data_IF_771671085566
#
_entry.id   IF_771671085566
#
_cell.length_a   1.000
_cell.length_b   1.000
_cell.length_c   1.000
_cell.angle_alpha   90.00
_cell.angle_beta   90.00
_cell.angle_gamma   90.00
#
_symmetry.space_group_name_H-M   'P 1'
#
loop_
_entity.id
_entity.type
_entity.pdbx_description
1 polymer ?
#
# COMPACT_ATOMS: atom_id res chain seq x y z
N UNK A 1 -11.97 -14.04 -0.30
CA UNK A 1 -12.47 -14.21 -1.73
C UNK A 1 -13.36 -12.37 -1.68
N UNK A 2 -13.72 -12.21 -2.63
CA UNK A 2 -14.48 -11.11 -3.00
C UNK A 2 -16.05 -10.93 -2.36
N UNK A 3 -16.32 -10.40 -1.34
CA UNK A 3 -17.92 -10.59 -1.22
C UNK A 3 -18.66 -9.85 -1.42
N UNK A 4 -17.99 -9.10 -2.69
CA UNK A 4 -18.49 -7.96 -3.49
C UNK A 4 -18.17 -7.65 -4.71
N UNK A 5 -18.67 -7.77 -5.88
CA UNK A 5 -17.75 -7.93 -7.17
C UNK A 5 -18.72 -6.39 -7.94
N UNK A 6 -17.97 -6.17 -9.20
CA UNK A 6 -18.54 -4.84 -9.66
C UNK A 6 -19.53 -5.18 -11.36
N UNK A 7 -20.76 -4.75 -10.95
CA UNK A 7 -21.91 -5.19 -12.08
C UNK A 7 -21.49 -3.72 -12.80
N UNK A 8 -21.13 -4.31 -14.40
CA UNK A 8 -20.85 -3.39 -15.62
C UNK A 8 -22.04 -2.40 -15.75
N UNK A 9 -23.81 -3.67 -15.70
CA UNK A 9 -25.11 -3.05 -16.06
C UNK A 9 -25.50 -2.07 -14.99
N UNK A 10 -25.10 -2.12 -13.71
CA UNK A 10 -26.23 -1.49 -12.19
C UNK A 10 -24.71 -0.43 -12.05
N UNK A 11 -23.21 -0.21 -13.12
CA UNK A 11 -22.62 0.69 -12.31
C UNK A 11 -21.71 0.56 -11.14
N UNK A 12 -22.07 -0.55 -10.52
CA UNK A 12 -21.82 -0.34 -8.63
C UNK A 12 -21.44 -1.79 -8.48
N UNK A 13 -20.66 -1.78 -6.86
CA UNK A 13 -20.26 -2.79 -6.62
C UNK A 13 -21.38 -3.64 -5.31
N UNK A 14 -21.47 -5.13 -6.05
CA UNK A 14 -22.73 -5.67 -5.15
C UNK A 14 -22.46 -6.98 -4.73
N UNK A 15 -23.12 -6.97 -3.24
CA UNK A 15 -22.60 -8.28 -2.98
C UNK A 15 -23.87 -9.22 -3.48
N UNK A 16 -23.57 -10.32 -3.20
CA UNK A 16 -24.37 -11.67 -3.81
C UNK A 16 -26.09 -11.21 -3.71
N UNK A 17 -26.56 -10.93 -2.52
CA UNK A 17 -27.84 -10.81 -1.82
C UNK A 17 -28.53 -9.19 -2.68
N UNK A 18 -27.86 -8.17 -2.61
CA UNK A 18 -27.93 -6.77 -3.74
C UNK A 18 -27.97 -7.39 -4.99
N UNK A 19 -27.43 -8.28 -5.95
CA UNK A 19 -27.18 -8.69 -7.05
C UNK A 19 -28.59 -9.29 -7.27
N UNK A 20 -28.90 -10.23 -6.37
CA UNK A 20 -30.86 -10.66 -6.17
C UNK A 20 -31.43 -9.88 -6.10
N UNK A 21 -32.01 -8.75 -5.39
CA UNK A 21 -32.82 -7.94 -5.34
C UNK A 21 -32.95 -7.34 -6.36
N UNK A 22 -31.78 -6.75 -7.44
CA UNK A 22 -31.64 -5.67 -8.61
C UNK A 22 -32.46 -6.90 -9.74
N UNK A 23 -32.30 -8.26 -10.20
CA UNK A 23 -31.94 -9.07 -10.70
C UNK A 23 -33.88 -9.94 -10.60
N UNK A 24 -34.15 -9.65 -9.23
CA UNK A 24 -35.44 -10.41 -9.30
C UNK A 24 -36.48 -9.69 -8.74
N UNK A 25 -35.92 -7.85 -8.89
CA UNK A 25 -37.02 -7.28 -8.42
C UNK A 25 -37.56 -7.35 -7.03
N UNK A 26 -37.44 -8.02 -6.44
CA UNK A 26 -37.88 -8.14 -4.67
C UNK A 26 -36.87 -7.12 -3.90
N UNK A 27 -37.85 -6.06 -3.48
CA UNK A 27 -37.12 -5.43 -2.10
C UNK A 27 -37.07 -6.13 -1.10
N UNK A 28 -35.95 -5.92 -0.38
CA UNK A 28 -36.25 -6.29 1.25
C UNK A 28 -37.22 -6.67 1.86
N UNK A 29 -38.40 -7.52 1.56
CA UNK A 29 -39.10 -7.56 3.15
C UNK A 29 -38.34 -8.29 4.15
N UNK A 30 -39.01 -7.87 5.42
CA UNK A 30 -37.99 -8.70 6.49
C UNK A 30 -38.06 -9.94 7.27
N UNK A 31 -38.85 -10.73 6.27
CA UNK A 31 -38.69 -12.17 6.75
C UNK A 31 -37.82 -13.51 5.91
N UNK A 32 -37.10 -13.38 4.59
CA UNK A 32 -36.37 -14.46 4.28
C UNK A 32 -35.30 -13.93 3.79
N UNK A 33 -34.38 -13.84 5.16
CA UNK A 33 -32.81 -14.49 4.52
C UNK A 33 -32.45 -15.58 3.89
N UNK A 34 -33.34 -15.59 2.39
CA UNK A 34 -32.83 -16.71 1.27
C UNK A 34 -32.33 -16.11 0.25
N UNK A 35 -30.97 -16.03 0.45
CA UNK A 35 -30.34 -15.54 -1.28
C UNK A 35 -30.80 -16.34 -2.28
N UNK A 36 -31.32 -15.46 -3.29
CA UNK A 36 -32.40 -15.58 -4.34
C UNK A 36 -31.40 -17.04 -5.38
N UNK A 37 -32.55 -17.56 -6.15
CA UNK A 37 -31.81 -18.72 -6.57
C UNK A 37 -31.25 -17.95 -8.36
N UNK A 38 -30.08 -17.62 -8.21
CA UNK A 38 -29.39 -16.84 -9.65
C UNK A 38 -29.26 -17.78 -10.63
N UNK A 39 -29.09 -19.21 -10.85
CA UNK A 39 -29.44 -19.84 -11.49
C UNK A 39 -29.39 -19.65 -12.78
N UNK A 40 -30.65 -19.06 -13.23
CA UNK A 40 -31.55 -18.40 -14.54
C UNK A 40 -30.51 -17.35 -15.10
N UNK A 41 -29.81 -16.52 -14.12
CA UNK A 41 -29.16 -15.34 -14.81
C UNK A 41 -27.51 -15.78 -15.05
N UNK A 42 -26.92 -17.27 -14.45
CA UNK A 42 -25.59 -17.31 -15.14
C UNK A 42 -24.57 -16.86 -15.41
N UNK A 43 -25.62 -17.40 -16.91
CA UNK A 43 -24.82 -16.43 -18.46
C UNK A 43 -24.09 -14.98 -18.18
N UNK A 44 -25.81 -14.17 -18.29
CA UNK A 44 -25.65 -12.50 -17.71
C UNK A 44 -24.22 -12.42 -16.83
N UNK A 45 -24.78 -12.75 -15.37
CA UNK A 45 -23.53 -13.10 -14.46
C UNK A 45 -21.89 -13.09 -14.51
N UNK A 46 -22.08 -14.17 -15.24
CA UNK A 46 -20.57 -14.59 -15.91
C UNK A 46 -20.02 -13.13 -16.95
N UNK A 47 -20.79 -12.83 -17.45
CA UNK A 47 -20.75 -11.32 -18.68
C UNK A 47 -20.36 -10.10 -17.89
N UNK A 48 -21.11 -10.10 -16.75
CA UNK A 48 -21.70 -8.48 -16.19
C UNK A 48 -20.92 -8.55 -15.14
N UNK A 49 -20.46 -9.45 -14.26
CA UNK A 49 -19.82 -9.60 -13.09
C UNK A 49 -18.34 -9.00 -13.03
N UNK A 50 -17.83 -8.14 -12.63
CA UNK A 50 -16.47 -8.29 -12.75
C UNK A 50 -15.64 -8.15 -11.52
N UNK A 51 -14.35 -8.83 -11.34
CA UNK A 51 -13.76 -8.67 -10.14
C UNK A 51 -13.27 -7.06 -9.93
N UNK A 52 -13.45 -6.72 -8.60
CA UNK A 52 -13.51 -4.84 -8.51
C UNK A 52 -11.92 -4.86 -8.55
N UNK A 53 -10.94 -5.31 -8.16
CA UNK A 53 -9.74 -5.33 -8.46
C UNK A 53 -9.06 -5.45 -9.77
N UNK A 54 -8.65 -6.81 -10.51
CA UNK A 54 -8.35 -6.82 -11.47
C UNK A 54 -9.31 -6.98 -12.96
N UNK A 55 -10.65 -7.04 -12.65
CA UNK A 55 -11.65 -6.69 -13.60
C UNK A 55 -11.74 -8.17 -14.15
N UNK A 56 -11.76 -9.27 -14.09
CA UNK A 56 -11.71 -10.68 -14.68
C UNK A 56 -13.34 -10.45 -14.78
N UNK A 57 -14.06 -11.31 -15.76
CA UNK A 57 -14.60 -11.58 -16.08
C UNK A 57 -14.90 -12.98 -15.96
N UNK A 58 -16.21 -14.15 -15.63
CA UNK A 58 -16.16 -15.00 -15.20
C UNK A 58 -16.87 -15.58 -14.07
N UNK A 59 -17.50 -14.67 -13.59
CA UNK A 59 -18.34 -14.60 -12.22
C UNK A 59 -19.47 -16.04 -12.37
N UNK A 60 -18.99 -16.82 -11.16
CA UNK A 60 -20.06 -17.74 -10.63
C UNK A 60 -20.65 -17.30 -9.53
N UNK A 61 -21.74 -17.40 -8.78
CA UNK A 61 -22.21 -17.52 -7.56
C UNK A 61 -22.05 -18.47 -6.44
N UNK A 62 -21.34 -18.46 -5.63
CA UNK A 62 -21.18 -19.68 -4.50
C UNK A 62 -21.86 -19.44 -3.61
N UNK A 63 -22.95 -20.62 -3.22
CA UNK A 63 -24.24 -20.52 -2.57
C UNK A 63 -23.31 -20.48 -0.89
N UNK A 64 -24.25 -20.24 -0.12
CA UNK A 64 -23.57 -20.05 1.31
C UNK A 64 -23.79 -20.95 2.02
N UNK A 65 -23.18 -21.79 2.88
CA UNK A 65 -23.00 -23.06 3.67
C UNK A 65 -23.65 -22.95 4.90
N UNK A 66 -24.56 -23.87 5.86
CA UNK A 66 -24.70 -23.83 6.68
C UNK A 66 -24.19 -25.16 7.58
N UNK A 67 -23.78 -24.94 8.95
CA UNK A 67 -23.08 -25.51 10.01
C UNK A 67 -23.92 -27.31 9.71
N UNK A 68 -24.19 -28.33 9.47
CA UNK A 68 -24.97 -29.43 10.13
C UNK A 68 -25.20 -29.84 11.25
N UNK A 69 -26.31 -29.29 11.73
CA UNK A 69 -27.56 -29.31 12.99
C UNK A 69 -27.55 -27.79 13.38
N UNK A 70 -27.24 -26.90 12.80
CA UNK A 70 -27.42 -25.49 13.54
C UNK A 70 -27.31 -24.10 12.25
N UNK A 71 -28.08 -23.01 12.85
CA UNK A 71 -28.77 -22.36 12.03
C UNK A 71 -27.41 -21.44 11.53
N UNK A 72 -26.10 -21.55 11.88
CA UNK A 72 -24.94 -20.75 12.20
C UNK A 72 -24.34 -20.95 10.53
N UNK A 73 -24.40 -20.26 9.88
CA UNK A 73 -23.81 -19.35 8.44
C UNK A 73 -22.16 -19.67 8.87
N UNK A 74 -21.48 -20.81 8.05
CA UNK A 74 -20.15 -21.02 8.09
C UNK A 74 -19.65 -20.58 7.05
N UNK A 75 -20.27 -20.09 5.39
CA UNK A 75 -19.52 -19.91 4.56
C UNK A 75 -20.71 -18.22 3.99
N UNK A 76 -20.49 -17.11 3.81
CA UNK A 76 -21.69 -16.44 2.87
C UNK A 76 -21.34 -16.97 1.51
N UNK A 77 -22.97 -16.26 1.13
CA UNK A 77 -22.55 -16.20 -0.66
C UNK A 77 -21.30 -15.06 -0.85
N UNK A 78 -20.70 -15.46 -1.93
CA UNK A 78 -19.84 -14.80 -2.75
C UNK A 78 -19.40 -15.19 -3.88
N UNK A 79 -19.19 -14.35 -4.67
CA UNK A 79 -18.82 -13.86 -6.09
C UNK A 79 -17.30 -14.94 -6.64
N UNK A 80 -17.37 -16.01 -7.25
CA UNK A 80 -15.41 -16.83 -7.27
C UNK A 80 -15.39 -16.22 -8.94
N UNK A 81 -14.62 -16.21 -9.01
CA UNK A 81 -13.92 -16.25 -10.70
C UNK A 81 -13.23 -17.20 -11.34
N UNK A 82 -13.71 -18.25 -11.88
CA UNK A 82 -12.56 -18.97 -13.24
C UNK A 82 -12.70 -18.75 -14.13
N UNK A 83 -11.24 -19.58 -14.26
CA UNK A 83 -10.80 -19.79 -15.94
C UNK A 83 -11.57 -20.34 -17.12
N UNK A 84 -10.55 -21.15 -17.98
CA UNK A 84 -11.60 -21.87 -19.17
C UNK A 84 -11.23 -23.34 -18.39
N UNK A 85 -10.20 -23.46 -17.51
CA UNK A 85 -9.95 -24.85 -17.37
C UNK A 85 -11.12 -25.41 -15.88
N UNK A 86 -11.59 -24.35 -15.34
CA UNK A 86 -12.35 -24.00 -14.00
C UNK A 86 -11.22 -23.83 -12.52
N UNK A 87 -9.80 -23.27 -13.10
CA UNK A 87 -9.05 -22.72 -12.32
C UNK A 87 -9.09 -21.33 -11.74
N UNK A 88 -8.53 -20.52 -11.00
CA UNK A 88 -8.61 -19.69 -10.39
C UNK A 88 -9.11 -18.39 -11.63
N UNK A 89 -9.52 -17.47 -12.07
CA UNK A 89 -9.22 -17.15 -13.20
C UNK A 89 -8.89 -15.24 -12.55
N UNK A 90 -8.81 -15.10 -11.77
CA UNK A 90 -7.83 -13.94 -11.33
C UNK A 90 -6.36 -14.25 -11.78
N UNK A 91 -5.85 -12.42 -12.27
CA UNK A 91 -4.64 -12.37 -12.58
C UNK A 91 -3.74 -12.55 -11.40
N UNK A 92 -2.85 -13.20 -11.77
CA UNK A 92 -1.71 -13.73 -10.22
C UNK A 92 -1.28 -12.79 -9.06
N UNK A 93 -1.65 -11.43 -9.75
CA UNK A 93 -1.32 -10.47 -8.52
C UNK A 93 -2.57 -9.81 -8.22
N UNK A 94 -3.45 -10.62 -8.52
CA UNK A 94 -4.98 -9.68 -8.02
C UNK A 94 -4.77 -10.03 -6.28
N UNK A 95 -5.46 -9.45 -5.33
CA UNK A 95 -5.51 -9.19 -4.49
C UNK A 95 -6.32 -10.90 -3.76
N UNK A 96 -7.28 -10.92 -4.69
CA UNK A 96 -8.63 -12.09 -4.43
C UNK A 96 -7.70 -13.17 -5.26
N UNK A 97 -6.37 -13.43 -5.91
CA UNK A 97 -5.78 -14.92 -6.21
C UNK A 97 -5.31 -15.78 -5.52
N UNK A 98 -6.08 -16.94 -5.22
CA UNK A 98 -5.67 -17.77 -4.42
C UNK A 98 -5.99 -18.46 -3.17
N UNK A 99 -7.32 -17.38 -3.19
CA UNK A 99 -8.46 -17.01 -2.16
C UNK A 99 -9.33 -18.74 -2.11
N UNK A 100 -9.97 -19.46 -3.17
CA UNK A 100 -10.71 -20.45 -3.58
C UNK A 100 -10.60 -20.98 -2.03
N UNK A 101 -9.96 -21.26 -1.36
CA UNK A 101 -9.90 -22.18 -0.51
C UNK A 101 -10.50 -22.33 1.02
N UNK A 102 -11.16 -21.04 1.02
CA UNK A 102 -12.55 -20.91 1.77
C UNK A 102 -12.18 -20.53 3.34
N UNK A 103 -11.12 -20.10 3.33
CA UNK A 103 -10.29 -19.19 4.55
C UNK A 103 -10.52 -17.80 4.49
N UNK A 104 -11.76 -16.72 4.25
CA UNK A 104 -12.11 -15.51 4.35
C UNK A 104 -11.22 -15.21 5.53
N UNK A 105 -9.96 -14.85 4.85
CA UNK A 105 -8.81 -13.57 5.41
C UNK A 105 -9.49 -12.41 4.48
N UNK A 106 -10.45 -11.06 5.06
CA UNK A 106 -9.96 -9.86 4.90
C UNK A 106 -8.27 -9.77 4.26
N UNK A 107 -8.27 -9.49 3.23
CA UNK A 107 -7.21 -8.93 3.24
C UNK A 107 -6.33 -7.64 3.23
N UNK A 108 -5.72 -7.87 4.00
CA UNK A 108 -5.01 -6.01 4.82
C UNK A 108 -4.87 -4.62 4.00
N UNK A 109 -4.94 -5.15 2.10
CA UNK A 109 -4.98 -3.99 1.85
C UNK A 109 -6.51 -3.95 1.17
N UNK A 110 -7.40 -4.26 1.97
CA UNK A 110 -8.78 -4.16 1.46
C UNK A 110 -9.54 -3.21 2.97
N UNK A 111 -9.72 -2.06 2.87
CA UNK A 111 -10.41 -1.18 3.24
C UNK A 111 -11.67 -1.16 3.43
N UNK A 112 -12.51 -1.35 4.55
CA UNK A 112 -14.15 -1.90 4.39
C UNK A 112 -14.93 -0.73 4.81
N UNK A 113 -15.16 0.19 4.29
CA UNK A 113 -16.01 1.31 4.71
C UNK A 113 -17.68 0.79 5.42
N UNK A 114 -17.84 -0.25 5.00
CA UNK A 114 -18.76 -0.50 5.61
C UNK A 114 -19.00 -1.06 7.54
N UNK A 115 -17.57 -1.34 7.73
CA UNK A 115 -17.42 -1.43 9.17
C UNK A 115 -17.13 -0.49 9.92
N UNK A 116 -17.78 0.30 10.32
CA UNK A 116 -17.56 1.57 11.16
C UNK A 116 -16.33 1.27 12.63
N UNK A 117 -15.35 1.02 12.34
CA UNK A 117 -14.19 0.23 13.59
C UNK A 117 -13.16 2.11 14.03
N UNK A 118 -13.58 3.08 13.18
CA UNK A 118 -12.47 3.79 13.57
C UNK A 118 -13.55 5.51 13.36
N UNK A 119 -13.27 6.43 14.17
CA UNK A 119 -13.38 8.20 13.51
C UNK A 119 -12.85 8.49 12.04
N UNK A 120 -11.88 7.87 11.88
CA UNK A 120 -10.94 8.14 10.59
C UNK A 120 -12.43 7.56 9.35
N UNK A 121 -12.42 6.69 9.47
CA UNK A 121 -12.92 5.60 8.94
C UNK A 121 -14.53 6.11 8.29
N UNK A 122 -15.32 6.58 9.62
CA UNK A 122 -16.36 7.25 9.29
C UNK A 122 -16.72 8.23 9.10
N UNK A 123 -15.40 9.28 9.19
CA UNK A 123 -15.00 10.96 8.18
C UNK A 123 -15.16 10.28 6.88
N UNK A 124 -14.13 9.57 6.50
CA UNK A 124 -14.10 9.22 5.43
C UNK A 124 -14.96 8.88 4.13
N UNK A 125 -16.23 7.99 5.30
CA UNK A 125 -17.00 7.03 4.75
C UNK A 125 -17.89 7.75 4.40
N UNK A 126 -18.60 8.66 5.11
CA UNK A 126 -19.18 10.02 5.16
C UNK A 126 -18.97 11.19 4.03
N UNK A 127 -17.90 11.51 3.59
CA UNK A 127 -17.42 12.64 2.31
C UNK A 127 -17.23 11.49 1.11
N UNK A 128 -17.37 10.27 1.06
CA UNK A 128 -17.23 8.74 0.45
C UNK A 128 -18.70 9.44 -0.30
N UNK A 129 -19.85 9.16 0.16
CA UNK A 129 -20.99 9.37 0.11
C UNK A 129 -21.64 10.77 -0.39
N UNK A 130 -21.09 11.86 0.28
CA UNK A 130 -21.05 12.87 -0.11
C UNK A 130 -20.68 13.01 -1.77
N UNK A 131 -19.18 12.65 -1.79
CA UNK A 131 -18.85 12.45 -2.95
C UNK A 131 -19.82 11.75 -4.42
N UNK A 132 -19.86 10.77 -3.80
CA UNK A 132 -21.05 10.10 -4.97
C UNK A 132 -22.61 11.03 -4.93
N UNK A 133 -22.95 11.74 -4.20
CA UNK A 133 -24.44 11.95 -4.09
C UNK A 133 -24.61 13.31 -4.54
N UNK A 134 -22.96 14.12 -5.13
CA UNK A 134 -23.14 15.31 -5.88
C UNK A 134 -22.52 14.93 -6.95
N UNK A 135 -21.98 13.65 -7.34
CA UNK A 135 -21.47 13.51 -8.64
C UNK A 135 -20.05 13.66 -8.63
N UNK A 136 -19.22 14.06 -8.18
CA UNK A 136 -17.67 14.41 -7.93
C UNK A 136 -17.19 12.80 -8.24
N UNK A 137 -17.73 11.76 -7.94
CA UNK A 137 -17.38 10.02 -8.64
C UNK A 137 -18.39 9.77 -8.00
N UNK A 138 -18.35 8.59 -8.75
CA UNK A 138 -19.05 7.26 -8.41
C UNK A 138 -18.50 5.58 -8.21
N UNK A 139 -19.34 5.20 -7.98
CA UNK A 139 -18.22 3.59 -7.89
C UNK A 139 -17.68 3.10 -9.05
N UNK A 140 -18.50 3.22 -10.17
CA UNK A 140 -17.43 3.05 -11.25
C UNK A 140 -16.18 3.79 -11.51
N UNK A 141 -16.24 5.00 -11.21
CA UNK A 141 -14.84 5.31 -11.08
C UNK A 141 -13.97 5.10 -10.04
N UNK A 142 -14.14 4.49 -9.16
CA UNK A 142 -13.51 3.88 -7.77
C UNK A 142 -13.05 2.76 -8.13
N UNK A 143 -13.40 1.98 -9.10
CA UNK A 143 -13.23 0.74 -10.05
C UNK A 143 -12.47 1.04 -10.83
N UNK A 144 -12.73 2.25 -12.07
CA UNK A 144 -11.57 2.51 -12.98
C UNK A 144 -10.12 2.76 -12.05
N UNK A 145 -10.54 3.84 -11.02
CA UNK A 145 -8.95 3.89 -10.23
C UNK A 145 -8.06 2.81 -10.20
N UNK A 146 -9.13 1.60 -9.12
CA UNK A 146 -8.30 0.11 -9.08
C UNK A 146 -7.50 -0.22 -10.31
N UNK A 147 -8.31 -0.78 -11.02
CA UNK A 147 -8.18 -1.00 -12.31
C UNK A 147 -6.74 -0.26 -12.93
N UNK A 148 -6.93 0.73 -13.05
CA UNK A 148 -5.69 1.64 -13.49
C UNK A 148 -3.97 1.25 -12.61
N UNK A 149 -4.90 1.65 -11.16
CA UNK A 149 -3.44 0.96 -10.08
C UNK A 149 -2.86 -0.65 -10.42
N UNK A 150 -4.11 -1.50 -10.69
CA UNK A 150 -3.56 -2.80 -11.09
C UNK A 150 -2.38 -2.61 -12.21
N UNK A 151 -3.04 -1.91 -13.20
CA UNK A 151 -2.41 -2.24 -14.62
C UNK A 151 -1.34 -1.81 -14.50
N UNK A 152 -0.91 -0.22 -13.72
CA UNK A 152 0.40 0.43 -13.51
C UNK A 152 1.13 -0.73 -13.42
N UNK A 153 0.69 -1.52 -12.20
CA UNK A 153 1.77 -2.42 -11.18
C UNK A 153 1.99 -3.78 -12.09
N UNK A 154 1.06 -3.92 -12.84
CA UNK A 154 0.95 -5.32 -13.87
C UNK A 154 2.42 -4.86 -14.46
N UNK A 155 2.19 -3.91 -15.57
CA UNK A 155 2.98 -3.36 -16.22
C UNK A 155 4.43 -3.67 -15.82
N UNK A 156 5.18 -3.00 -14.95
CA UNK A 156 5.94 -3.07 -13.57
C UNK A 156 6.35 -4.16 -12.29
N UNK A 157 7.33 -4.81 -12.50
CA UNK A 157 7.36 -6.48 -11.89
C UNK A 157 8.78 -6.06 -11.61
N UNK A 158 9.07 -6.76 -10.12
CA UNK A 158 10.82 -7.00 -9.73
C UNK A 158 10.48 -8.81 -8.70
N UNK A 159 12.13 -9.29 -9.40
CA UNK A 159 12.06 -10.60 -8.83
C UNK A 159 12.30 -10.08 -7.11
N UNK A 160 11.85 -10.41 -6.19
CA UNK A 160 12.72 -10.23 -4.70
C UNK A 160 13.65 -10.82 -4.38
N UNK A 161 15.06 -10.18 -4.33
CA UNK A 161 16.54 -10.48 -3.81
C UNK A 161 16.85 -9.91 -3.04
N UNK A 162 16.03 -9.08 -2.01
CA UNK A 162 16.73 -8.72 -0.78
C UNK A 162 16.92 -9.66 0.60
N UNK A 163 17.91 -9.78 0.47
CA UNK A 163 17.91 -10.86 1.64
C UNK A 163 18.00 -10.03 3.25
N UNK A 164 17.98 -10.70 4.35
CA UNK A 164 17.93 -10.27 5.73
C UNK A 164 18.99 -9.40 5.97
N UNK A 165 20.58 -10.27 5.67
CA UNK A 165 21.72 -9.18 5.25
C UNK A 165 21.66 -7.66 4.77
N UNK A 166 20.87 -8.10 3.60
CA UNK A 166 20.50 -6.62 3.08
C UNK A 166 19.75 -5.68 2.95
N UNK A 167 18.77 -6.09 3.95
CA UNK A 167 18.12 -5.31 4.55
C UNK A 167 18.62 -4.50 5.61
N UNK A 168 19.43 -5.11 6.48
CA UNK A 168 19.75 -4.69 7.18
C UNK A 168 21.21 -3.65 7.01
N UNK A 169 21.69 -4.18 6.27
CA UNK A 169 22.86 -3.20 5.77
C UNK A 169 22.30 -1.50 5.19
N UNK A 170 21.02 -2.03 4.19
CA UNK A 170 20.59 -0.18 3.69
C UNK A 170 19.53 0.11 4.93
N UNK A 171 19.51 -0.30 6.05
CA UNK A 171 19.09 0.05 7.12
C UNK A 171 20.00 0.66 7.97
N UNK A 172 21.58 -0.01 8.12
CA UNK A 172 22.67 0.86 8.85
C UNK A 172 22.96 2.07 7.99
N UNK A 173 22.99 2.05 6.79
CA UNK A 173 23.21 3.10 6.00
C UNK A 173 22.17 4.19 5.53
N UNK A 174 20.75 3.71 6.03
CA UNK A 174 19.55 5.49 6.39
C UNK A 174 19.99 5.95 7.04
N UNK A 175 20.80 5.17 8.47
CA UNK A 175 20.73 5.55 9.81
C UNK A 175 22.08 6.11 9.97
N UNK A 176 22.99 6.00 8.96
CA UNK A 176 24.17 6.43 9.23
C UNK A 176 24.17 8.55 9.04
N UNK A 177 24.88 8.61 10.16
CA UNK A 177 25.04 10.13 10.16
C UNK A 177 25.28 11.08 9.18
N UNK A 178 24.76 12.14 9.15
CA UNK A 178 25.37 12.66 7.85
C UNK A 178 26.30 13.87 8.51
N UNK A 179 27.41 13.31 7.74
CA UNK A 179 28.46 14.23 8.60
C UNK A 179 28.98 15.34 7.28
N UNK A 180 29.84 16.07 7.68
CA UNK A 180 30.61 17.24 6.32
C UNK A 180 31.73 16.24 6.40
N UNK A 181 31.99 16.40 5.09
CA UNK A 181 32.93 15.58 4.20
C UNK A 181 34.29 16.24 4.79
N UNK A 182 34.96 15.74 6.09
CA UNK A 182 36.34 15.75 6.16
C UNK A 182 37.20 14.61 5.43
N UNK A 183 38.55 14.91 5.24
CA UNK A 183 39.17 14.06 4.58
C UNK A 183 40.36 13.76 5.50
N UNK A 184 40.29 12.39 6.38
CA UNK A 184 41.60 11.79 7.48
C UNK A 184 42.95 12.30 7.11
N UNK A 185 43.89 13.20 7.99
CA UNK A 185 45.03 13.39 7.73
C UNK A 185 45.69 12.68 9.03
N UNK A 186 46.73 11.77 9.03
CA UNK A 186 47.54 11.53 10.31
C UNK A 186 47.69 11.93 11.35
N UNK A 187 47.93 13.40 10.93
CA UNK A 187 48.35 14.64 11.88
C UNK A 187 46.98 14.91 13.29
N UNK A 188 46.01 14.83 12.39
CA UNK A 188 44.88 15.17 13.04
C UNK A 188 44.33 14.07 14.38
N UNK A 189 45.24 13.42 14.22
CA UNK A 189 44.89 12.27 15.66
C UNK A 189 46.10 12.54 16.76
N UNK A 190 47.04 13.57 16.24
CA UNK A 190 47.82 14.05 17.67
C UNK A 190 46.96 14.81 18.78
N UNK A 191 45.25 14.98 18.05
CA UNK A 191 44.79 15.84 19.21
C UNK A 191 44.34 15.06 20.29
N UNK A 192 44.30 15.89 21.83
CA UNK A 192 44.18 15.00 22.95
C UNK A 192 43.18 14.14 22.95
N UNK A 193 41.58 15.01 22.20
CA UNK A 193 40.58 13.96 22.12
C UNK A 193 40.20 13.66 20.45
N UNK A 194 40.77 13.30 19.99
CA UNK A 194 40.87 12.65 18.79
C UNK A 194 39.62 11.65 18.68
N UNK A 195 38.81 11.41 17.94
CA UNK A 195 37.65 10.45 18.04
C UNK A 195 37.73 10.00 17.40
N UNK A 196 38.38 8.55 16.99
CA UNK A 196 38.89 7.98 16.49
C UNK A 196 37.37 6.97 15.90
N UNK A 197 36.27 6.36 16.11
CA UNK A 197 35.11 5.99 15.79
C UNK A 197 34.38 7.48 14.94
N UNK A 198 34.21 8.10 15.65
CA UNK A 198 33.72 9.69 14.80
C UNK A 198 35.19 9.50 13.32
N UNK A 199 36.15 10.01 13.03
CA UNK A 199 36.86 9.54 11.77
C UNK A 199 36.48 8.24 11.18
N UNK A 200 36.34 7.38 11.93
CA UNK A 200 35.89 5.92 11.08
C UNK A 200 34.45 6.06 10.22
N UNK A 201 34.06 7.05 10.85
CA UNK A 201 32.56 6.92 10.07
C UNK A 201 32.71 7.86 9.27
N UNK A 202 32.76 9.49 9.05
CA UNK A 202 33.65 10.25 8.06
C UNK A 202 34.47 9.25 6.68
N UNK A 203 35.37 8.72 6.96
CA UNK A 203 35.72 7.77 6.37
C UNK A 203 35.11 6.87 5.31
N UNK A 204 33.93 6.20 6.51
CA UNK A 204 33.21 5.38 5.61
C UNK A 204 32.33 6.03 4.72
N UNK A 205 31.59 7.45 4.97
CA UNK A 205 30.73 8.44 3.97
C UNK A 205 31.46 8.51 3.17
N UNK A 206 32.82 8.78 2.87
CA UNK A 206 33.48 8.73 1.85
C UNK A 206 33.41 7.55 0.78
N UNK A 207 34.30 6.70 1.56
CA UNK A 207 34.02 5.50 0.75
C UNK A 207 32.43 4.94 0.13
N UNK A 208 31.65 5.09 0.54
CA UNK A 208 30.06 4.30 0.27
C UNK A 208 28.94 5.82 0.26
N UNK A 209 29.83 6.60 -0.54
CA UNK A 209 28.66 7.97 -0.24
C UNK A 209 27.65 7.76 -1.46
N UNK A 210 27.67 6.89 -2.78
CA UNK A 210 26.62 6.90 -3.36
C UNK A 210 25.54 6.11 -2.80
N UNK A 211 25.95 5.33 -1.48
CA UNK A 211 25.30 4.13 -1.49
C UNK A 211 24.49 4.54 0.00
N UNK A 212 25.00 5.61 0.40
CA UNK A 212 24.44 6.46 1.72
C UNK A 212 23.72 7.09 1.36
N UNK A 213 24.05 8.09 0.21
CA UNK A 213 22.94 8.82 -0.25
C UNK A 213 21.36 7.73 -1.23
N UNK A 214 21.78 6.90 -1.53
CA UNK A 214 20.47 6.04 -1.83
C UNK A 214 19.94 5.97 -0.93
N UNK A 215 20.41 5.44 0.09
CA UNK A 215 19.69 4.55 1.29
C UNK A 215 18.75 5.69 2.00
N UNK A 216 19.09 6.92 1.79
CA UNK A 216 18.68 8.12 2.58
C UNK A 216 17.36 8.99 2.01
N UNK A 217 17.01 8.52 0.24
CA UNK A 217 16.25 9.21 -0.80
C UNK A 217 14.50 8.61 -0.29
N UNK A 218 14.75 7.09 0.71
CA UNK A 218 13.57 6.79 1.47
C UNK A 218 13.49 6.42 3.09
N UNK A 219 13.06 7.34 3.40
CA UNK A 219 13.08 7.99 4.69
C UNK A 219 11.63 6.96 5.72
N UNK A 220 11.97 6.18 6.56
CA UNK A 220 10.72 5.35 6.62
C UNK A 220 10.93 4.62 8.00
N UNK A 221 9.84 4.56 9.29
CA UNK A 221 10.12 4.55 10.45
C UNK A 221 10.41 2.96 10.62
N UNK A 222 10.72 2.32 11.91
CA UNK A 222 11.10 1.08 12.48
C UNK A 222 9.76 -0.17 12.06
N UNK A 223 8.51 0.30 12.26
CA UNK A 223 7.54 -0.40 11.65
C UNK A 223 7.41 -0.91 10.39
N UNK A 224 8.10 -0.02 9.28
CA UNK A 224 7.97 -0.75 7.74
C UNK A 224 9.23 -1.17 7.45
N UNK A 225 10.47 -1.43 8.26
CA UNK A 225 11.55 -1.80 8.18
C UNK A 225 11.52 -3.05 8.46
N UNK A 226 10.40 -3.33 9.80
CA UNK A 226 10.16 -4.80 9.93
C UNK A 226 9.14 -5.47 9.19
N UNK A 227 8.28 -4.70 8.57
CA UNK A 227 7.09 -5.22 7.62
C UNK A 227 7.61 -5.65 6.38
N UNK A 228 8.62 -5.08 6.27
CA UNK A 228 9.08 -5.12 4.63
C UNK A 228 10.66 -6.10 4.87
N UNK A 229 11.40 -6.58 6.24
CA UNK A 229 11.55 -7.71 6.40
C UNK A 229 10.84 -8.74 6.33
N UNK A 230 9.40 -9.09 6.95
CA UNK A 230 8.23 -10.19 6.77
C UNK A 230 8.26 -10.52 5.21
N UNK A 231 7.71 -9.33 4.38
CA UNK A 231 7.65 -9.40 2.91
C UNK A 231 8.73 -10.01 2.33
N UNK A 232 10.29 -9.32 2.47
CA UNK A 232 11.30 -9.64 1.51
C UNK A 232 11.45 -11.39 1.82
N UNK A 233 11.42 -12.20 3.44
CA UNK A 233 11.13 -13.21 3.63
C UNK A 233 9.75 -14.42 2.85
N UNK A 234 8.89 -13.79 2.78
CA UNK A 234 7.54 -14.08 2.44
C UNK A 234 7.94 -14.41 1.03
N UNK A 235 8.02 -13.69 -0.08
CA UNK A 235 8.36 -13.43 -1.16
C UNK A 235 9.61 -13.62 -1.81
N UNK A 236 10.59 -14.01 -1.29
CA UNK A 236 12.00 -14.25 -1.58
C UNK A 236 12.05 -14.93 -2.70
N UNK A 237 12.58 -14.69 -4.01
CA UNK A 237 12.77 -15.67 -5.28
C UNK A 237 11.49 -15.53 -5.97
N UNK A 238 10.48 -15.03 -5.82
CA UNK A 238 9.64 -14.94 -6.29
C UNK A 238 9.41 -12.93 -7.14
N UNK A 239 8.39 -13.11 -8.33
CA UNK A 239 7.82 -11.73 -8.89
C UNK A 239 7.08 -11.05 -8.07
N UNK A 240 7.15 -9.51 -8.03
CA UNK A 240 5.62 -8.77 -7.38
C UNK A 240 6.50 -7.77 -8.12
N UNK A 241 4.81 -6.74 -7.80
CA UNK A 241 4.83 -5.38 -8.15
C UNK A 241 6.15 -4.79 -8.09
N UNK A 242 6.13 -3.77 -8.46
CA UNK A 242 7.56 -2.70 -8.33
C UNK A 242 6.48 -1.57 -7.91
N UNK A 243 6.47 -1.22 -6.56
CA UNK A 243 5.95 -0.23 -6.48
C UNK A 243 6.73 1.05 -6.35
N UNK A 244 8.05 1.35 -7.24
CA UNK A 244 8.36 2.39 -7.66
C UNK A 244 7.86 2.93 -8.31
N UNK A 245 7.08 2.42 -9.00
CA UNK A 245 5.99 2.78 -10.64
C UNK A 245 5.38 3.77 -9.84
N UNK A 246 4.94 3.16 -8.12
CA UNK A 246 3.60 4.32 -7.49
C UNK A 246 4.05 5.30 -6.97
N UNK A 247 5.48 5.60 -7.22
CA UNK A 247 6.27 7.10 -6.10
C UNK A 247 5.17 8.24 -6.69
N UNK A 248 5.07 8.93 -7.82
CA UNK A 248 4.72 9.96 -7.87
C UNK A 248 3.20 10.63 -7.40
N UNK A 249 2.42 9.52 -7.96
CA UNK A 249 1.51 9.54 -7.36
C UNK A 249 1.00 9.32 -5.97
N UNK A 250 2.00 8.40 -4.88
CA UNK A 250 1.70 8.45 -3.46
C UNK A 250 2.48 9.87 -2.18
N UNK A 251 3.50 10.43 -3.39
CA UNK A 251 4.13 11.38 -3.05
C UNK A 251 2.72 12.52 -3.70
N UNK A 252 1.76 12.89 -4.20
CA UNK A 252 1.20 13.85 -4.49
C UNK A 252 0.01 13.83 -3.62
N UNK A 253 -0.80 12.15 -3.84
CA UNK A 253 -1.13 11.85 -2.57
C UNK A 253 -0.78 12.28 -1.07
N UNK A 254 0.51 12.36 -0.66
CA UNK A 254 0.32 12.54 1.10
C UNK A 254 0.61 14.32 0.87
N UNK A 255 0.61 14.82 -0.76
CA UNK A 255 0.77 15.93 -0.20
C UNK A 255 -0.80 16.63 0.23
N UNK A 256 -1.96 15.90 -0.90
CA UNK A 256 -3.01 16.59 -0.59
C UNK A 256 -3.67 16.16 0.43
N UNK A 257 -3.45 15.21 0.96
CA UNK A 257 -3.37 14.44 2.59
C UNK A 257 -3.44 15.47 3.73
N UNK A 258 -1.85 16.40 3.28
CA UNK A 258 -1.37 17.11 4.25
C UNK A 258 -2.06 18.18 4.45
N UNK A 259 -2.60 18.53 3.15
CA UNK A 259 -3.30 19.62 2.53
C UNK A 259 -5.17 19.84 2.88
N UNK A 260 -5.41 18.44 2.94
CA UNK A 260 -6.89 18.49 3.24
C UNK A 260 -7.25 18.49 4.88
N UNK A 261 -5.92 17.63 5.67
CA UNK A 261 -6.02 17.48 7.09
C UNK A 261 -5.46 18.98 7.76
N UNK A 262 -4.77 19.77 6.95
CA UNK A 262 -4.88 21.30 7.98
C UNK A 262 -6.03 22.09 7.26
N UNK A 263 -6.76 21.64 6.19
CA UNK A 263 -7.84 23.07 6.08
C UNK A 263 -9.26 22.36 6.06
N UNK A 264 -9.45 21.32 6.08
CA UNK A 264 -10.79 21.10 6.43
C UNK A 264 -11.90 21.03 7.52
N UNK A 265 -10.88 21.03 8.30
CA UNK A 265 -11.63 20.87 10.01
C UNK A 265 -11.57 19.80 10.62
N UNK A 266 -11.21 18.89 9.96
CA UNK A 266 -11.90 17.24 10.38
C UNK A 266 -10.24 16.94 10.64
N UNK A 267 -10.38 15.79 12.22
CA UNK A 267 -9.28 15.65 12.82
C UNK A 267 -9.37 13.98 11.84
N UNK A 268 -8.12 13.85 11.22
CA UNK A 268 -8.06 11.77 10.63
C UNK A 268 -7.33 11.30 11.78
N UNK A 269 -7.10 11.42 12.87
CA UNK A 269 -6.31 10.68 13.75
C UNK A 269 -5.26 11.91 14.50
N UNK A 270 -4.11 10.69 15.08
CA UNK A 270 -3.15 11.53 15.78
C UNK A 270 -1.80 12.03 15.43
N UNK A 271 -1.79 11.53 13.79
CA UNK A 271 -0.43 11.92 13.65
C UNK A 271 -0.51 13.29 12.79
N UNK A 272 0.01 14.50 13.40
CA UNK A 272 -0.18 15.89 13.25
C UNK A 272 0.09 15.67 11.25
N UNK A 273 -0.23 16.69 10.56
CA UNK A 273 -0.54 16.44 8.96
C UNK A 273 1.09 17.06 8.33
N UNK A 274 1.88 18.03 9.18
CA UNK A 274 3.16 17.98 8.99
C UNK A 274 3.98 16.50 8.86
N UNK A 275 3.72 16.07 9.38
CA UNK A 275 4.73 14.74 9.95
C UNK A 275 4.14 13.37 8.70
N UNK A 276 3.11 13.21 7.38
CA UNK A 276 2.54 12.29 6.83
C UNK A 276 3.62 11.90 5.61
N UNK A 277 4.66 13.18 5.27
CA UNK A 277 5.30 12.34 4.20
C UNK A 277 6.32 11.38 5.15
N UNK A 278 6.59 11.63 6.21
CA UNK A 278 7.44 10.46 7.42
C UNK A 278 6.86 9.20 7.65
N UNK A 279 5.40 9.41 8.36
CA UNK A 279 5.21 8.65 9.39
C UNK A 279 4.16 7.62 8.05
N UNK A 280 3.67 8.70 7.02
CA UNK A 280 2.41 8.20 6.56
C UNK A 280 1.41 8.60 6.76
N UNK A 281 0.28 9.33 6.02
CA UNK A 281 -1.40 9.48 5.82
C UNK A 281 -2.07 8.34 6.88
N UNK A 282 -3.06 8.62 7.51
CA UNK A 282 -3.91 7.75 7.86
C UNK A 282 -4.71 6.95 6.38
N UNK A 283 -5.15 5.52 6.31
CA UNK A 283 -4.86 4.95 5.30
C UNK A 283 -6.39 5.44 4.34
N UNK A 284 -7.31 5.27 5.58
CA UNK A 284 -9.20 5.80 4.28
C UNK A 284 -8.58 7.71 3.93
N UNK A 285 -8.10 8.49 4.56
CA UNK A 285 -7.31 9.53 3.96
C UNK A 285 -6.89 9.45 2.91
N UNK A 286 -5.85 8.88 2.57
CA UNK A 286 -4.68 8.28 1.39
C UNK A 286 -5.69 7.60 0.68
N UNK A 287 -6.63 6.93 0.98
CA UNK A 287 -7.39 6.35 -0.23
C UNK A 287 -8.51 7.54 -0.83
N UNK A 288 -8.64 8.20 -0.16
CA UNK A 288 -9.82 9.30 -0.77
C UNK A 288 -9.01 10.27 -1.36
N UNK A 289 -7.47 10.79 -1.27
CA UNK A 289 -7.22 11.35 -1.64
C UNK A 289 -6.75 11.00 -3.01
N UNK A 290 -6.18 9.76 -3.11
CA UNK A 290 -6.28 8.88 -4.51
C UNK A 290 -7.01 9.04 -5.11
N UNK A 291 -8.24 9.13 -4.74
CA UNK A 291 -9.73 9.09 -5.70
C UNK A 291 -10.13 10.15 -6.34
N UNK A 292 -9.84 11.36 -5.31
CA UNK A 292 -10.00 12.91 -6.14
C UNK A 292 -8.61 13.74 -6.90
N UNK A 293 -7.59 12.87 -6.42
CA UNK A 293 -6.58 13.06 -7.80
C UNK A 293 -7.00 12.44 -8.93
N UNK A 294 -6.72 11.43 -8.92
CA UNK A 294 -7.50 10.25 -10.24
C UNK A 294 -8.12 10.87 -10.95
N UNK A 295 -9.70 11.07 -10.40
CA UNK A 295 -10.74 11.71 -11.05
C UNK A 295 -10.36 13.11 -11.53
N UNK A 296 -9.36 13.81 -10.82
CA UNK A 296 -8.64 15.49 -11.84
C UNK A 296 -7.36 15.23 -12.29
N UNK A 297 -7.56 13.90 -12.85
CA UNK A 297 -6.08 13.44 -13.82
C UNK A 297 -4.92 14.14 -13.06
N UNK A 298 -5.00 13.90 -12.02
CA UNK A 298 -3.53 13.69 -11.07
C UNK A 298 -3.14 15.31 -11.37
N UNK A 299 -4.38 16.27 -11.10
CA UNK A 299 -3.82 17.76 -11.34
C UNK A 299 -4.08 18.43 -9.81
N UNK A 300 -3.25 18.77 -9.25
CA UNK A 300 -3.13 19.21 -7.58
C UNK A 300 -4.27 19.99 -7.50
N UNK A 301 -4.42 21.29 -8.29
CA UNK A 301 -5.31 22.57 -7.76
C UNK A 301 -7.14 21.93 -8.15
N UNK A 302 -7.25 20.91 -9.15
CA UNK A 302 -8.61 20.38 -9.93
C UNK A 302 -8.80 19.42 -8.16
N UNK A 303 -7.70 18.77 -7.74
CA UNK A 303 -8.29 18.10 -6.90
C UNK A 303 -8.84 18.61 -5.50
N UNK A 304 -7.71 20.30 -5.00
CA UNK A 304 -8.54 20.54 -4.03
C UNK A 304 -9.84 21.04 -4.63
N UNK A 305 -9.82 22.03 -5.44
CA UNK A 305 -11.04 22.09 -5.70
C UNK A 305 -12.22 21.22 -5.51
N UNK A 306 -12.43 20.05 -6.12
CA UNK A 306 -13.25 19.48 -5.91
C UNK A 306 -13.29 19.06 -4.54
N UNK A 307 -12.14 18.42 -3.70
CA UNK A 307 -12.34 18.58 -2.07
C UNK A 307 -12.63 19.73 -1.43
N UNK A 308 -12.89 20.97 -1.58
CA UNK A 308 -13.42 22.08 -1.11
C UNK A 308 -14.93 22.14 -1.53
N UNK A 309 -15.28 21.75 -2.63
CA UNK A 309 -16.99 21.45 -2.80
C UNK A 309 -17.54 20.31 -2.30
N UNK A 310 -16.49 19.02 -1.65
CA UNK A 310 -16.88 17.72 -1.00
C UNK A 310 -17.08 18.02 0.08
N UNK A 311 -16.23 19.40 0.68
CA UNK A 311 -16.57 19.95 2.08
C UNK A 311 -17.21 20.76 2.07
N UNK A 312 -17.78 21.90 1.97
CA UNK A 312 -19.45 22.80 1.45
C UNK A 312 -20.23 21.91 1.22
N UNK A 313 -20.23 20.59 0.68
CA UNK A 313 -21.83 20.14 0.16
C UNK A 313 -22.62 19.17 1.62
N UNK A 314 -23.75 19.79 1.20
CA UNK A 314 -24.79 18.97 2.41
C UNK A 314 -24.63 17.44 3.03
N UNK A 315 -25.34 17.27 4.57
CA UNK A 315 -24.95 15.49 4.98
C UNK A 315 -25.19 14.64 3.54
N UNK A 316 -24.77 13.57 3.47
CA UNK A 316 -25.33 12.80 2.50
C UNK A 316 -26.78 12.10 2.79
N UNK A 317 -27.69 11.66 2.14
CA UNK A 317 -28.82 11.01 2.27
C UNK A 317 -28.85 9.50 2.16
N UNK A 318 -28.25 8.94 1.81
CA UNK A 318 -27.79 7.57 1.47
C UNK A 318 -26.29 6.98 2.00
N UNK A 319 -25.98 6.50 3.06
CA UNK A 319 -25.03 5.99 4.29
C UNK A 319 -24.56 4.94 3.23
N UNK A 320 -25.42 3.96 2.72
CA UNK A 320 -25.03 3.18 2.49
C UNK A 320 -24.30 2.93 0.70
N UNK A 321 -24.05 4.14 0.43
CA UNK A 321 -23.24 4.51 -0.73
C UNK A 321 -21.68 4.54 -0.53
N UNK A 322 -21.52 4.77 0.65
CA UNK A 322 -19.99 4.44 1.37
C UNK A 322 -19.83 2.90 1.32
N UNK A 323 -20.42 2.09 1.41
CA UNK A 323 -20.38 0.61 1.27
C UNK A 323 -19.65 -0.16 0.80
N UNK A 324 -18.17 0.45 0.27
CA UNK A 324 -16.80 -0.08 -0.49
C UNK A 324 -15.86 -0.71 0.20
N UNK A 325 -15.34 -1.78 -0.33
CA UNK A 325 -14.31 -2.47 0.19
C UNK A 325 -12.80 -2.20 -1.07
N UNK A 326 -12.13 -1.84 -0.15
CA UNK A 326 -10.91 -1.84 -1.11
C UNK A 326 -10.12 -0.68 -1.79
N UNK A 327 -10.01 0.19 -0.72
CA UNK A 327 -9.81 1.75 -1.40
C UNK A 327 -8.26 2.14 -1.47
N UNK A 328 -7.20 1.41 -0.96
CA UNK A 328 -5.80 1.72 -0.39
C UNK A 328 -4.70 1.09 -1.75
N UNK A 329 -4.63 2.03 -2.79
CA UNK A 329 -3.56 1.51 -3.62
C UNK A 329 -2.19 1.38 -3.48
N UNK A 330 -1.85 1.82 -1.94
CA UNK A 330 -0.93 2.22 -1.54
C UNK A 330 -0.34 1.24 -0.85
N UNK A 331 -1.22 0.15 -0.43
CA UNK A 331 -1.03 -0.56 0.74
C UNK A 331 0.41 -1.56 1.06
N UNK A 332 1.19 -1.02 1.88
CA UNK A 332 2.26 -1.79 1.96
C UNK A 332 3.59 -0.93 0.85
N UNK A 333 3.43 0.28 0.24
CA UNK A 333 3.82 0.90 -0.59
C UNK A 333 5.28 1.47 0.31
N UNK A 334 5.64 1.87 1.43
CA UNK A 334 6.79 1.89 2.05
C UNK A 334 7.63 0.88 2.25
N UNK A 335 7.14 -0.18 2.86
CA UNK A 335 7.58 -1.60 2.87
C UNK A 335 8.15 -2.27 2.03
N UNK A 336 7.37 -2.17 0.76
CA UNK A 336 8.11 -2.38 -0.72
C UNK A 336 9.05 -1.94 -1.45
N UNK A 337 8.84 -0.27 -0.95
CA UNK A 337 9.92 0.11 -1.48
C UNK A 337 11.30 0.52 -0.53
N UNK A 338 11.23 -0.24 0.36
CA UNK A 338 12.20 -0.89 1.84
C UNK A 338 13.08 -2.02 1.05
N UNK A 339 12.06 -2.53 0.57
CA UNK A 339 12.63 -4.17 -0.26
C UNK A 339 13.10 -3.69 -1.28
N UNK A 340 12.78 -2.99 -2.29
CA UNK A 340 12.94 -2.83 -3.40
C UNK A 340 14.98 -2.39 -3.18
N UNK A 341 15.03 -1.23 -2.51
CA UNK A 341 15.94 -0.04 -2.08
C UNK A 341 17.18 -1.07 -1.40
N UNK A 342 16.81 -2.20 -0.27
CA UNK A 342 17.82 -2.98 -0.01
C UNK A 342 18.66 -4.09 -1.15
N UNK A 343 17.58 -4.36 -2.04
CA UNK A 343 18.14 -4.85 -3.59
C UNK A 343 19.27 -4.15 -4.10
N UNK A 344 18.89 -2.70 -4.40
CA UNK A 344 19.33 -2.15 -5.37
C UNK A 344 20.49 -1.65 -3.92
N UNK A 345 20.72 -1.46 -3.16
CA UNK A 345 21.82 -0.94 -2.35
C UNK A 345 22.84 -1.89 -2.33
N UNK A 346 21.96 -3.40 -1.89
CA UNK A 346 23.38 -4.50 -2.29
C UNK A 346 23.87 -4.72 -3.37
N UNK A 347 23.19 -4.77 -4.19
CA UNK A 347 23.76 -5.16 -5.32
C UNK A 347 24.74 -4.16 -6.10
N UNK A 348 24.88 -2.87 -5.21
CA UNK A 348 25.91 -1.88 -5.47
C UNK A 348 26.85 -2.13 -4.44
N UNK A 349 26.88 -2.66 -3.10
CA UNK A 349 28.09 -3.07 -2.56
C UNK A 349 28.81 -4.15 -2.85
N UNK A 350 30.12 -3.29 -2.64
CA UNK A 350 31.81 -4.34 -2.88
C UNK A 350 32.01 -4.86 -1.43
N UNK A 351 31.85 -4.31 -0.75
CA UNK A 351 32.45 -4.68 0.95
C UNK A 351 31.79 -5.58 1.75
N UNK A 352 30.30 -6.40 1.28
CA UNK A 352 29.76 -6.91 1.68
C UNK A 352 29.01 -6.31 2.84
N UNK A 353 28.27 -6.86 3.17
CA UNK A 353 27.46 -6.32 4.69
C UNK A 353 26.87 -5.74 5.70
N UNK A 354 28.20 -6.49 6.20
CA UNK A 354 28.47 -6.18 7.69
C UNK A 354 29.17 -4.98 8.28
N UNK A 355 28.19 -3.93 8.51
CA UNK A 355 28.34 -2.22 8.63
C UNK A 355 29.43 -2.05 9.76
N UNK A 356 29.67 -2.90 11.05
CA UNK A 356 30.25 -2.83 11.89
C UNK A 356 31.86 -3.29 11.81
N UNK A 357 32.06 -4.46 11.08
CA UNK A 357 33.26 -5.08 10.73
C UNK A 357 33.75 -3.84 9.89
N UNK A 358 33.18 -3.48 8.94
CA UNK A 358 33.52 -1.81 8.13
C UNK A 358 34.12 -1.12 8.90
N UNK A 359 33.43 -0.66 9.83
CA UNK A 359 33.77 0.60 10.64
C UNK A 359 35.28 0.07 11.10
N UNK A 360 34.94 -0.75 11.97
CA UNK A 360 36.36 -1.68 13.05
C UNK A 360 37.32 -1.51 11.77
N UNK A 361 37.35 -2.15 10.66
CA UNK A 361 38.55 -1.81 9.83
C UNK A 361 38.68 -0.99 9.27
N UNK A 362 38.12 0.01 8.90
CA UNK A 362 38.18 1.32 8.85
C UNK A 362 39.26 2.40 9.83
N UNK A 363 38.62 1.82 11.22
CA UNK A 363 39.35 2.27 12.49
C UNK A 363 41.05 2.05 12.50
N UNK A 364 40.80 0.86 12.31
CA UNK A 364 42.20 -0.20 12.75
C UNK A 364 42.81 0.31 11.44
N UNK A 365 42.35 0.43 9.94
CA UNK A 365 43.12 1.38 8.92
C UNK A 365 43.83 2.84 9.27
N UNK A 366 42.71 3.42 10.01
CA UNK A 366 43.50 5.34 9.99
C UNK A 366 44.31 5.02 11.27
N UNK A 367 44.35 4.17 12.61
CA UNK A 367 44.83 4.06 13.25
C UNK A 367 46.61 3.65 13.11
N UNK A 368 46.54 2.57 11.76
CA UNK A 368 48.11 2.02 11.30
C UNK A 368 48.20 3.51 10.80
N UNK A 369 47.79 4.07 9.82
CA UNK A 369 48.44 5.47 9.25
C UNK A 369 48.98 5.99 10.05
N UNK A 370 48.23 6.69 11.05
CA UNK A 370 48.91 7.98 11.67
C UNK A 370 49.99 6.72 12.77
N UNK A 371 50.52 5.79 12.63
CA UNK A 371 51.47 5.03 13.42
C UNK A 371 52.60 4.69 12.57
N UNK A 372 52.29 5.13 11.10
CA UNK A 372 53.38 4.96 10.29
C UNK A 372 53.76 6.55 9.84
N UNK A 373 52.59 7.48 10.11
CA UNK A 373 53.66 8.87 9.96
C UNK A 373 54.14 9.28 10.90
N UNK A 374 54.06 9.04 12.53
CA UNK A 374 54.21 9.01 13.50
C UNK A 374 55.75 8.73 13.62
N UNK A 375 55.84 7.35 12.70
CA UNK A 375 57.04 7.20 12.50
C UNK A 375 57.97 7.21 11.51
N UNK A 376 57.62 8.48 10.68
CA UNK A 376 58.21 9.00 9.39
C UNK A 376 58.92 9.73 9.57
N UNK A 377 58.13 10.54 10.50
CA UNK A 377 58.77 12.36 10.94
C UNK A 377 59.48 12.30 12.39
#
# INVERSE_FOLDING_TARGET
>A
MPTTAFSAHYSRELDVEQLGWLLSGDRPGDDQATVADLSQWAGWIRTDIRCSSCGKTGAQVVRPSKARGSQAVLRQAHFRFVDHQGGDGHHPFCEFYGNDTGEARQTDSLLNFGSEKSAETRAVRLLVCKGIETGLFNQATIRAMRQWFFDMKSESRFKVRATPEALAWARSLQRHPSYRRWTFHPAQAEMPAFDWQAAAKFQFTEENLALVELAKTVVHQDAEWKRAGLMAAKHFGQEVFNTAALQPYYEDTLTLCAFVAKNSGISFGKTSPDYYRFQGAPIPLLALCALMLFTSEWEMNTAIAKFARLLASAEPSDLSLGNMIGLNPFHDYAAWRLVILAAEVAERSLKGFDYQAQLTAIESDLRRQHAIWKSAG
#
